data_IF_588397843678
#
_entry.id   IF_588397843678
#
_cell.length_a   1.000
_cell.length_b   1.000
_cell.length_c   1.000
_cell.angle_alpha   90.00
_cell.angle_beta   90.00
_cell.angle_gamma   90.00
#
_symmetry.space_group_name_H-M   'P 1'
#
loop_
_entity.id
_entity.type
_entity.pdbx_description
1 polymer ?
#
# COMPACT_ATOMS: atom_id res chain seq x y z
N UNK A 1 -68.77 29.13 -59.76
CA UNK A 1 -67.47 29.65 -60.15
C UNK A 1 -66.59 30.64 -59.58
N UNK A 2 -65.84 30.02 -57.98
CA UNK A 2 -65.21 30.71 -57.82
C UNK A 2 -64.47 29.44 -56.03
N UNK A 3 -63.31 29.14 -56.31
CA UNK A 3 -62.63 28.48 -55.39
C UNK A 3 -61.88 29.29 -54.84
N UNK A 4 -62.34 28.76 -53.35
CA UNK A 4 -61.90 29.94 -52.44
C UNK A 4 -60.79 28.67 -51.26
N UNK A 5 -58.90 28.59 -51.32
CA UNK A 5 -58.25 28.36 -51.16
C UNK A 5 -57.64 28.54 -49.38
N UNK A 6 -57.83 27.96 -48.40
CA UNK A 6 -57.79 27.96 -47.08
C UNK A 6 -56.44 28.10 -47.14
N UNK A 7 -55.59 28.13 -46.00
CA UNK A 7 -54.46 28.25 -46.11
C UNK A 7 -54.13 27.18 -44.59
N UNK A 8 -53.50 26.27 -44.82
CA UNK A 8 -53.16 24.84 -43.32
C UNK A 8 -51.87 25.66 -42.81
N UNK A 9 -52.06 26.39 -41.14
CA UNK A 9 -51.60 26.83 -40.11
C UNK A 9 -50.75 25.38 -39.73
N UNK A 10 -49.78 25.06 -40.41
CA UNK A 10 -48.56 23.77 -39.32
C UNK A 10 -48.01 24.62 -38.13
N UNK A 11 -48.27 24.32 -36.95
CA UNK A 11 -47.69 24.54 -35.83
C UNK A 11 -46.51 24.06 -35.41
N UNK A 12 -45.18 24.11 -35.65
CA UNK A 12 -44.02 23.69 -35.37
C UNK A 12 -43.95 23.63 -33.81
N UNK A 13 -44.09 22.17 -32.63
CA UNK A 13 -43.88 22.00 -31.90
C UNK A 13 -42.48 22.07 -31.22
N UNK A 14 -41.40 22.88 -30.81
CA UNK A 14 -40.52 23.11 -30.67
C UNK A 14 -40.41 22.40 -28.90
N UNK A 15 -39.80 21.00 -29.30
CA UNK A 15 -39.39 19.88 -27.95
C UNK A 15 -38.47 20.69 -27.35
N UNK A 16 -38.22 21.40 -26.47
CA UNK A 16 -36.82 21.84 -25.77
C UNK A 16 -36.67 20.15 -24.85
N UNK A 17 -35.59 19.76 -25.36
CA UNK A 17 -34.90 18.27 -24.34
C UNK A 17 -34.14 18.95 -23.50
N UNK A 18 -34.57 19.08 -22.01
CA UNK A 18 -34.05 19.45 -21.11
C UNK A 18 -32.82 17.55 -20.56
N UNK A 19 -31.49 17.70 -21.00
CA UNK A 19 -30.34 16.84 -20.93
C UNK A 19 -30.28 16.84 -19.74
N UNK A 20 -30.89 16.36 -18.80
CA UNK A 20 -30.51 15.81 -17.17
C UNK A 20 -29.39 15.74 -17.10
N UNK A 21 -28.04 16.30 -17.07
CA UNK A 21 -26.68 16.01 -16.80
C UNK A 21 -26.75 15.32 -15.71
N UNK A 22 -26.77 14.18 -15.30
CA UNK A 22 -26.35 13.02 -14.41
C UNK A 22 -24.91 13.31 -13.84
N UNK A 23 -25.15 13.41 -12.83
CA UNK A 23 -23.71 13.65 -11.56
C UNK A 23 -22.56 12.65 -12.30
N UNK A 24 -21.89 13.10 -13.14
CA UNK A 24 -20.14 11.75 -12.41
C UNK A 24 -20.15 11.80 -11.49
N UNK A 25 -20.67 9.83 -11.04
CA UNK A 25 -20.28 9.72 -9.95
C UNK A 25 -18.56 9.57 -9.65
N UNK A 26 -17.73 10.58 -8.88
CA UNK A 26 -16.45 10.63 -8.98
C UNK A 26 -16.18 9.25 -8.17
N UNK A 27 -15.50 8.13 -8.66
CA UNK A 27 -14.88 7.06 -8.42
C UNK A 27 -14.06 7.39 -7.64
N UNK A 28 -14.00 7.11 -6.05
CA UNK A 28 -12.69 7.23 -5.01
C UNK A 28 -12.05 6.28 -5.50
N UNK A 29 -11.14 6.34 -5.77
CA UNK A 29 -10.20 5.30 -5.91
C UNK A 29 -10.01 4.37 -4.18
N UNK A 30 -10.43 3.22 -4.19
CA UNK A 30 -9.98 2.50 -2.24
C UNK A 30 -8.90 2.92 -1.96
N UNK A 31 -8.46 3.89 -1.08
CA UNK A 31 -7.38 3.84 -0.29
C UNK A 31 -6.59 2.12 -0.03
N UNK A 32 -5.80 1.95 -0.59
CA UNK A 32 -4.71 0.58 0.40
C UNK A 32 -4.92 0.66 1.62
N UNK A 33 -5.25 -0.66 2.51
CA UNK A 33 -5.37 -0.64 3.80
C UNK A 33 -3.85 -0.04 4.76
N UNK A 34 -3.82 0.29 5.49
CA UNK A 34 -2.54 0.59 5.89
C UNK A 34 -2.25 0.42 7.21
N UNK A 35 -0.97 -0.59 8.06
CA UNK A 35 -1.28 -0.97 9.29
C UNK A 35 0.00 -0.13 9.47
N UNK A 36 0.22 0.08 11.35
CA UNK A 36 1.41 0.42 11.93
C UNK A 36 1.81 -0.81 12.47
N UNK A 37 3.40 -0.54 12.44
CA UNK A 37 4.10 -1.59 12.84
C UNK A 37 5.46 -1.40 13.95
N UNK A 38 5.53 -2.07 15.10
CA UNK A 38 6.93 -1.62 16.01
C UNK A 38 7.23 -2.85 16.46
N UNK A 39 8.75 -3.17 16.47
CA UNK A 39 9.61 -4.51 16.50
C UNK A 39 10.60 -3.59 17.67
N UNK A 40 10.23 -3.36 18.75
CA UNK A 40 11.95 -2.77 19.51
C UNK A 40 12.24 -3.52 20.29
N UNK A 41 13.56 -3.78 20.71
CA UNK A 41 14.01 -5.00 21.77
C UNK A 41 15.14 -3.90 22.03
N UNK A 42 15.11 -3.66 23.19
CA UNK A 42 15.79 -2.44 24.37
C UNK A 42 15.53 -1.30 23.46
N UNK A 43 16.51 -0.27 23.25
CA UNK A 43 16.43 0.70 23.13
C UNK A 43 16.42 0.76 21.69
N UNK A 44 16.88 -0.22 20.54
CA UNK A 44 16.90 -0.76 19.26
C UNK A 44 15.11 -0.91 18.84
N UNK A 45 14.94 -0.60 17.70
CA UNK A 45 13.37 -0.64 17.22
C UNK A 45 14.08 -0.25 15.46
N UNK A 46 12.65 -1.28 14.53
CA UNK A 46 12.34 -1.01 13.13
C UNK A 46 10.83 -1.21 13.70
N UNK A 47 10.03 0.98 13.15
CA UNK A 47 8.81 0.74 13.21
C UNK A 47 8.40 2.13 12.55
N UNK A 48 7.36 2.12 11.93
CA UNK A 48 6.53 2.22 10.97
C UNK A 48 5.57 1.92 10.25
N UNK A 49 4.99 2.17 8.83
CA UNK A 49 3.83 1.70 7.99
C UNK A 49 3.95 0.51 7.35
N UNK A 50 2.55 -0.30 7.73
CA UNK A 50 2.61 -1.34 6.23
C UNK A 50 1.58 -0.98 5.30
N UNK A 51 1.47 -0.92 4.49
CA UNK A 51 0.79 -0.59 2.98
C UNK A 51 0.80 -1.63 2.32
N UNK A 52 -0.87 -2.23 2.55
CA UNK A 52 -0.68 -3.08 1.54
C UNK A 52 -1.81 -3.06 0.15
N UNK A 53 -0.58 -3.66 -0.78
CA UNK A 53 -1.56 -3.81 -2.11
C UNK A 53 -1.50 -4.88 -2.60
N UNK A 54 -2.74 -5.47 -3.53
CA UNK A 54 -2.93 -6.90 -4.64
C UNK A 54 -2.08 -7.63 -4.58
N UNK A 55 -0.83 -7.09 -4.77
CA UNK A 55 0.11 -8.46 -5.20
C UNK A 55 1.78 -8.07 -4.71
N UNK A 56 1.47 -6.95 -3.61
CA UNK A 56 2.90 -6.50 -2.53
C UNK A 56 2.42 -5.87 -1.57
N UNK A 57 3.64 -5.77 -0.78
CA UNK A 57 3.57 -4.64 0.64
C UNK A 57 4.16 -3.59 0.38
N UNK A 58 4.21 -2.37 0.89
CA UNK A 58 5.51 -1.57 1.18
C UNK A 58 5.55 -1.53 2.37
N UNK A 59 6.88 -1.73 3.32
CA UNK A 59 7.02 -1.64 4.65
C UNK A 59 8.06 0.12 4.29
N UNK A 60 7.46 0.50 5.52
CA UNK A 60 8.39 2.02 5.67
C UNK A 60 7.90 2.58 6.92
N UNK A 61 9.37 2.94 7.09
CA UNK A 61 9.69 3.68 8.26
C UNK A 61 10.69 3.93 8.81
N UNK A 62 11.82 4.14 10.21
CA UNK A 62 12.74 4.22 10.48
C UNK A 62 12.88 3.25 11.83
N UNK A 63 14.31 2.49 11.63
CA UNK A 63 14.78 1.78 12.30
C UNK A 63 16.48 2.36 13.19
N UNK A 64 16.80 2.18 14.39
CA UNK A 64 17.63 2.66 15.20
C UNK A 64 18.27 1.65 15.89
N UNK A 65 20.05 2.07 15.62
CA UNK A 65 20.56 1.56 16.80
C UNK A 65 21.32 2.35 17.03
N UNK A 66 21.78 1.93 18.68
CA UNK A 66 22.30 2.99 20.05
C UNK A 66 23.61 2.78 20.05
N UNK A 67 23.86 1.38 19.70
CA UNK A 67 25.77 1.45 19.51
C UNK A 67 26.66 1.62 18.08
N UNK A 68 27.27 2.38 17.69
CA UNK A 68 28.41 2.66 16.95
C UNK A 68 29.05 1.05 16.42
N UNK A 69 29.18 -0.10 17.00
CA UNK A 69 29.86 -1.33 16.69
C UNK A 69 28.32 -2.61 16.44
N UNK A 70 27.51 -2.10 16.85
CA UNK A 70 26.29 -3.00 16.93
C UNK A 70 25.53 -2.75 15.57
N UNK A 71 25.21 -2.73 14.32
CA UNK A 71 23.96 -2.14 13.36
C UNK A 71 22.90 -2.93 13.79
N UNK A 72 21.67 -2.24 13.30
CA UNK A 72 20.39 -2.81 12.99
C UNK A 72 20.11 -2.52 11.32
N UNK A 73 19.07 -3.59 11.04
CA UNK A 73 18.60 -3.30 10.03
C UNK A 73 17.12 -4.01 9.87
N UNK A 74 16.00 -3.82 8.97
CA UNK A 74 15.04 -4.33 8.67
C UNK A 74 14.24 -5.04 7.85
N UNK A 75 14.88 -6.55 8.12
CA UNK A 75 13.85 -7.45 6.99
C UNK A 75 12.40 -7.64 6.78
N UNK A 76 11.35 -7.70 6.31
CA UNK A 76 10.27 -8.17 6.25
C UNK A 76 9.90 -9.40 4.99
N UNK A 77 8.60 -10.28 5.56
CA UNK A 77 8.83 -11.33 4.81
C UNK A 77 6.77 -11.47 4.87
N UNK A 78 6.98 -11.52 3.65
CA UNK A 78 5.14 -11.21 3.08
C UNK A 78 4.98 -13.20 3.16
N UNK A 79 3.63 -13.38 3.84
CA UNK A 79 2.94 -14.89 3.86
C UNK A 79 1.83 -14.64 3.49
N UNK A 80 1.30 -16.19 3.42
CA UNK A 80 0.06 -16.60 2.76
C UNK A 80 -1.01 -16.67 3.97
N UNK A 81 -2.03 -17.13 4.40
CA UNK A 81 -3.06 -17.58 5.64
C UNK A 81 -2.53 -18.61 5.89
N UNK A 82 -1.88 -19.66 4.91
CA UNK A 82 -1.56 -20.83 5.29
C UNK A 82 0.06 -20.72 6.34
N UNK A 83 0.55 -19.18 6.66
CA UNK A 83 2.03 -18.92 6.58
C UNK A 83 3.14 -19.74 6.17
N UNK A 84 2.87 -19.87 4.46
CA UNK A 84 4.06 -19.61 3.79
C UNK A 84 4.71 -18.70 3.31
N UNK A 85 5.93 -18.86 3.24
CA UNK A 85 6.57 -17.45 2.57
C UNK A 85 6.23 -17.24 1.26
N UNK A 86 5.85 -15.95 1.00
CA UNK A 86 5.39 -15.38 -0.62
C UNK A 86 6.58 -14.42 -1.23
N UNK A 87 7.04 -13.61 0.00
CA UNK A 87 8.00 -12.72 -0.61
C UNK A 87 8.81 -12.24 0.68
N UNK A 88 10.68 -11.98 0.22
CA UNK A 88 11.35 -11.25 1.12
C UNK A 88 12.05 -9.95 0.75
N UNK A 89 12.16 -8.75 1.02
CA UNK A 89 13.00 -8.14 1.10
C UNK A 89 13.78 -7.49 2.45
N UNK A 90 14.50 -6.39 2.19
CA UNK A 90 15.16 -5.74 3.35
C UNK A 90 15.88 -4.96 3.05
N UNK A 91 16.10 -3.78 4.27
CA UNK A 91 16.63 -2.37 4.19
C UNK A 91 17.66 -2.04 3.37
N UNK A 92 18.30 -1.03 2.17
CA UNK A 92 19.09 -1.26 1.72
C UNK A 92 20.09 -0.57 2.24
N UNK A 93 19.80 -0.35 3.42
CA UNK A 93 20.70 0.74 4.42
C UNK A 93 20.41 0.40 6.21
N UNK A 94 21.67 -0.31 6.61
CA UNK A 94 21.87 -0.31 7.86
C UNK A 94 22.15 0.68 8.89
N UNK A 95 21.82 1.03 10.23
CA UNK A 95 22.68 2.27 10.98
C UNK A 95 23.12 1.37 12.21
N UNK A 96 23.81 2.06 12.60
CA UNK A 96 24.63 1.84 13.91
C UNK A 96 25.20 3.20 14.22
N UNK A 97 24.91 3.04 15.68
CA UNK A 97 24.71 4.36 16.85
C UNK A 97 23.89 5.50 16.37
N UNK A 98 22.74 5.32 15.16
CA UNK A 98 22.32 6.64 14.73
C UNK A 98 20.30 5.55 14.38
N UNK A 99 19.64 6.74 13.80
CA UNK A 99 18.50 6.23 13.25
C UNK A 99 18.59 6.47 11.82
N UNK A 100 17.85 5.69 10.87
CA UNK A 100 17.78 6.02 9.70
C UNK A 100 16.56 5.29 8.98
N UNK A 101 15.99 6.26 8.00
CA UNK A 101 14.64 6.11 7.65
C UNK A 101 14.42 4.73 6.20
N UNK A 102 13.52 3.82 5.85
CA UNK A 102 13.85 3.22 5.12
C UNK A 102 12.55 2.98 4.47
N UNK A 103 12.75 2.36 3.24
CA UNK A 103 11.09 2.11 2.42
C UNK A 103 11.78 0.68 1.77
N UNK A 104 11.06 -0.50 1.92
CA UNK A 104 11.50 -1.94 1.44
C UNK A 104 9.77 -2.16 0.39
N UNK A 105 9.54 -2.72 -0.65
CA UNK A 105 8.49 -3.43 -1.09
C UNK A 105 8.68 -5.00 -1.61
N UNK A 106 7.73 -5.34 -0.43
CA UNK A 106 7.87 -7.05 -0.78
C UNK A 106 7.04 -7.39 -1.35
N UNK A 107 7.43 -8.12 -2.23
CA UNK A 107 6.45 -9.05 -3.11
C UNK A 107 5.38 -10.00 -2.93
N UNK A 108 4.49 -10.39 -3.11
CA UNK A 108 3.07 -11.23 -2.41
C UNK A 108 2.22 -11.82 -3.71
N UNK A 109 2.92 -12.15 -4.53
CA UNK A 109 2.65 -12.20 -5.95
C UNK A 109 1.82 -13.52 -6.16
N UNK A 110 0.54 -13.98 -5.40
CA UNK A 110 -0.76 -14.50 -5.17
C UNK A 110 -1.73 -13.75 -4.89
N UNK A 111 -3.28 -14.31 -5.76
CA UNK A 111 -4.38 -13.19 -5.99
C UNK A 111 -4.74 -12.75 -4.44
N UNK A 112 -5.02 -11.50 -3.89
CA UNK A 112 -5.36 -11.05 -2.64
C UNK A 112 -4.48 -10.27 -1.99
N UNK A 113 -3.09 -11.12 -2.35
CA UNK A 113 -1.47 -10.28 -2.00
C UNK A 113 -1.25 -11.36 -0.59
N UNK A 114 -0.38 -10.79 -0.14
CA UNK A 114 0.16 -11.01 1.66
C UNK A 114 -1.28 -11.31 2.60
N UNK A 115 -1.40 -12.09 3.27
CA UNK A 115 -2.48 -11.85 4.54
C UNK A 115 -1.87 -11.89 5.61
N UNK A 116 -0.56 -12.29 5.86
CA UNK A 116 0.10 -11.77 7.22
C UNK A 116 2.04 -10.89 6.42
N UNK A 117 2.34 -10.26 7.23
CA UNK A 117 3.44 -9.24 7.38
C UNK A 117 4.40 -9.42 8.55
N UNK A 118 5.50 -10.24 8.01
CA UNK A 118 6.73 -10.72 9.56
C UNK A 118 7.71 -9.26 9.35
N UNK A 119 7.49 -8.52 10.21
CA UNK A 119 8.89 -7.20 10.17
C UNK A 119 10.09 -7.95 11.44
N UNK A 120 10.89 -7.81 10.92
CA UNK A 120 12.15 -8.22 11.82
C UNK A 120 13.37 -6.87 11.71
N UNK A 121 13.68 -6.59 13.52
CA UNK A 121 14.31 -6.53 13.51
C UNK A 121 15.59 -7.10 13.55
N UNK A 122 16.94 -6.63 12.40
CA UNK A 122 18.03 -7.52 11.99
C UNK A 122 19.37 -7.14 12.81
N UNK A 123 20.61 -7.75 12.50
CA UNK A 123 22.14 -6.99 13.01
C UNK A 123 22.29 -5.97 11.75
N UNK A 124 21.75 -5.92 10.52
CA UNK A 124 22.15 -4.93 9.65
C UNK A 124 23.23 -5.68 8.82
N UNK A 125 23.60 -6.88 8.99
CA UNK A 125 24.69 -7.77 7.58
C UNK A 125 23.59 -8.20 6.64
N UNK A 126 23.81 -7.47 5.88
CA UNK A 126 23.30 -7.91 4.26
C UNK A 126 24.59 -8.83 3.40
N UNK A 127 25.84 -8.47 3.99
CA UNK A 127 26.41 -9.01 2.95
C UNK A 127 26.97 -10.79 3.56
N UNK A 128 26.32 -11.01 4.73
CA UNK A 128 26.66 -12.44 4.95
C UNK A 128 25.16 -12.71 5.54
N UNK A 129 25.05 -13.69 6.72
CA UNK A 129 23.78 -14.97 7.30
C UNK A 129 23.39 -13.59 8.22
N UNK A 130 22.36 -13.20 7.50
CA UNK A 130 21.77 -12.45 8.76
C UNK A 130 21.46 -12.87 9.35
N UNK A 131 21.19 -12.15 10.62
CA UNK A 131 20.86 -12.28 12.06
C UNK A 131 19.39 -11.94 12.57
N UNK A 132 18.38 -12.21 12.87
CA UNK A 132 17.23 -11.67 12.94
C UNK A 132 17.16 -11.90 14.54
N UNK A 133 17.19 -10.34 15.35
CA UNK A 133 16.70 -10.29 16.67
C UNK A 133 15.59 -10.48 16.94
N UNK A 134 14.59 -9.85 16.76
CA UNK A 134 13.22 -9.93 17.05
C UNK A 134 12.22 -9.57 16.00
N UNK A 135 11.19 -10.62 15.63
CA UNK A 135 10.56 -10.15 14.71
C UNK A 135 9.26 -10.34 15.19
N UNK A 136 7.57 -9.82 14.43
CA UNK A 136 6.52 -9.71 14.96
C UNK A 136 5.96 -9.60 13.67
N UNK A 137 4.68 -9.95 13.31
CA UNK A 137 3.84 -10.53 13.01
C UNK A 137 2.49 -9.49 12.57
N UNK A 138 2.15 -9.16 11.59
CA UNK A 138 0.89 -8.13 11.49
C UNK A 138 0.02 -9.09 10.45
N UNK A 139 -1.15 -8.57 10.69
CA UNK A 139 -2.21 -8.99 9.77
C UNK A 139 -2.70 -7.90 9.04
N UNK A 140 -3.51 -8.17 7.77
CA UNK A 140 -4.23 -7.12 7.01
C UNK A 140 -5.52 -6.70 7.83
#
# INVERSE_FOLDING_TARGET
MRTGIAPVLTTTALTAGMLLGAPAASAHAAAYPVSDFDVTLGNTYTRGTITWYNRSVVVAGEHKSVDVTSCRGTTAFTLDSADNQLGMDYSDFNVCGVSGTFSITVPADVVGGAAVVRVCLDDGDIGAEVTYLLCKRYGR
#
